data_IF_693702000849
#
_entry.id   IF_693702000849
#
_cell.length_a   1.000
_cell.length_b   1.000
_cell.length_c   1.000
_cell.angle_alpha   90.00
_cell.angle_beta   90.00
_cell.angle_gamma   90.00
#
_symmetry.space_group_name_H-M   'P 1'
#
loop_
_entity.id
_entity.type
_entity.pdbx_description
1 polymer ?
#
# COMPACT_ATOMS: atom_id res chain seq x y z
N UNK A 1 -4.39 13.93 2.63
CA UNK A 1 -4.57 13.72 3.99
C UNK A 1 -3.00 12.43 4.87
N UNK A 2 -2.27 12.73 5.55
CA UNK A 2 -0.79 12.25 5.71
C UNK A 2 -1.01 11.02 6.97
N UNK A 3 -1.59 9.81 6.34
CA UNK A 3 -1.80 8.69 7.09
C UNK A 3 -0.17 8.17 7.69
N UNK A 4 0.00 7.87 9.00
CA UNK A 4 0.87 7.20 9.50
C UNK A 4 1.29 5.97 8.90
N UNK A 5 2.45 5.55 8.88
CA UNK A 5 3.06 4.45 8.11
C UNK A 5 2.46 3.08 9.04
N UNK A 6 2.32 2.70 10.14
CA UNK A 6 1.35 1.72 10.65
C UNK A 6 0.33 1.62 10.13
N UNK A 7 -0.77 2.32 9.64
CA UNK A 7 -2.25 2.72 9.58
C UNK A 7 -2.02 1.66 7.72
N UNK A 8 -0.78 1.77 7.22
CA UNK A 8 -0.76 0.52 6.20
C UNK A 8 -0.57 -0.87 6.47
N UNK A 9 -1.72 -1.67 6.55
CA UNK A 9 -2.45 -2.96 6.89
C UNK A 9 -1.07 -3.74 6.77
N UNK A 10 -0.75 -3.95 5.38
CA UNK A 10 0.01 -4.71 4.53
C UNK A 10 1.93 -4.52 5.37
N UNK A 11 2.08 -3.80 5.83
CA UNK A 11 3.35 -3.64 6.74
C UNK A 11 3.21 -4.49 7.90
N UNK A 12 4.28 -5.37 7.75
CA UNK A 12 4.51 -5.94 9.44
C UNK A 12 5.34 -5.00 10.96
N UNK A 13 4.31 -4.92 11.68
CA UNK A 13 4.79 -3.99 13.12
C UNK A 13 6.42 -3.77 13.27
N UNK A 14 7.51 -5.77 12.66
CA UNK A 14 8.88 -4.98 12.82
C UNK A 14 9.18 -4.46 11.63
N UNK A 15 8.44 -4.29 10.51
CA UNK A 15 8.96 -3.76 9.48
C UNK A 15 8.52 -1.96 9.28
N UNK A 16 7.56 -1.32 10.19
CA UNK A 16 7.30 -0.33 10.14
C UNK A 16 8.29 0.57 10.84
N UNK A 17 8.68 -0.43 11.84
CA UNK A 17 10.27 -0.20 13.64
C UNK A 17 11.44 0.53 12.04
N UNK A 18 11.61 -0.43 11.26
CA UNK A 18 12.86 -0.42 10.77
C UNK A 18 12.91 0.72 9.47
N UNK A 19 11.42 0.97 9.04
CA UNK A 19 11.29 2.35 8.61
C UNK A 19 11.39 3.45 8.96
N UNK A 20 10.53 3.53 10.44
CA UNK A 20 10.46 4.44 11.42
C UNK A 20 12.08 4.82 11.69
N UNK A 21 13.29 3.90 12.14
CA UNK A 21 14.27 4.18 12.46
C UNK A 21 15.35 5.15 11.30
N UNK A 22 14.95 4.93 9.62
CA UNK A 22 14.86 5.92 8.66
C UNK A 22 14.55 7.48 8.79
N UNK A 23 13.15 7.70 9.91
CA UNK A 23 13.00 8.81 9.60
C UNK A 23 11.46 8.71 8.67
N UNK A 24 10.80 7.23 8.42
CA UNK A 24 9.81 7.52 7.36
C UNK A 24 8.77 7.23 8.29
N UNK A 25 7.99 8.01 8.68
CA UNK A 25 6.97 8.27 9.69
C UNK A 25 5.21 7.91 8.84
N UNK A 26 5.37 8.20 8.15
CA UNK A 26 4.25 8.48 6.56
C UNK A 26 4.14 7.69 5.85
N UNK A 27 2.96 7.92 5.11
CA UNK A 27 2.71 6.88 3.89
C UNK A 27 3.67 8.02 2.72
N UNK A 28 3.31 9.43 3.29
CA UNK A 28 4.33 10.07 2.04
C UNK A 28 5.80 10.22 2.32
N UNK A 29 5.98 10.10 3.31
CA UNK A 29 7.71 10.11 3.62
C UNK A 29 7.52 8.32 2.97
N UNK A 30 7.13 7.43 2.44
CA UNK A 30 7.68 6.04 2.26
C UNK A 30 7.75 6.82 0.71
N UNK A 31 6.75 7.30 0.23
CA UNK A 31 6.68 7.40 -1.48
C UNK A 31 7.78 8.26 -1.78
N UNK A 32 8.10 8.71 -1.40
CA UNK A 32 9.15 9.87 -1.42
C UNK A 32 10.97 9.10 -1.49
N UNK A 33 10.58 8.77 -0.60
CA UNK A 33 12.01 7.77 0.02
C UNK A 33 11.97 6.50 -0.94
N UNK A 34 11.04 6.12 -2.12
CA UNK A 34 10.93 4.96 -2.57
C UNK A 34 10.45 5.37 -3.81
N UNK A 35 10.45 6.07 -4.27
CA UNK A 35 9.99 6.45 -5.48
C UNK A 35 10.22 5.90 -6.75
N UNK A 36 11.66 6.20 -7.00
CA UNK A 36 12.53 4.93 -7.90
C UNK A 36 13.11 3.40 -7.75
N UNK A 37 13.25 3.02 -8.45
CA UNK A 37 14.29 1.53 -8.32
C UNK A 37 15.40 1.61 -7.68
N UNK A 38 16.06 2.80 -8.01
CA UNK A 38 17.29 2.89 -6.86
C UNK A 38 16.99 3.64 -5.90
N UNK A 39 16.05 4.40 -5.60
CA UNK A 39 15.74 4.37 -3.86
C UNK A 39 15.11 3.45 -3.32
N UNK A 40 14.33 2.44 -3.88
CA UNK A 40 14.05 1.30 -3.32
C UNK A 40 14.84 0.57 -2.84
N UNK A 41 16.26 0.20 -3.78
CA UNK A 41 17.32 -0.38 -3.81
C UNK A 41 17.95 0.05 -2.38
N UNK A 42 18.44 1.55 -2.41
CA UNK A 42 19.08 2.11 -1.29
C UNK A 42 18.36 2.00 0.03
N UNK A 43 16.94 2.05 -0.06
CA UNK A 43 16.37 1.67 1.20
C UNK A 43 16.48 0.51 2.04
N UNK A 44 16.06 -0.99 0.65
CA UNK A 44 16.43 -2.05 0.65
C UNK A 44 17.57 -2.01 1.63
N UNK A 45 18.69 -1.59 0.91
CA UNK A 45 20.34 -1.81 2.01
C UNK A 45 19.96 -1.40 3.01
N UNK A 46 19.51 -0.47 3.57
CA UNK A 46 19.13 0.31 4.94
C UNK A 46 18.72 -0.47 5.81
N UNK A 47 17.51 -0.75 5.33
CA UNK A 47 16.61 -1.55 6.29
C UNK A 47 16.13 -3.21 6.66
N UNK A 48 17.20 -3.65 5.25
CA UNK A 48 17.19 -5.23 5.42
C UNK A 48 15.63 -5.47 4.81
N UNK A 49 14.83 -4.35 3.84
CA UNK A 49 13.70 -4.90 3.55
C UNK A 49 13.89 -5.58 2.41
N UNK A 50 13.05 -6.54 1.68
CA UNK A 50 13.38 -6.60 0.63
C UNK A 50 12.99 -5.48 -0.75
N UNK A 51 12.88 -5.51 -1.81
CA UNK A 51 12.61 -4.21 -2.95
C UNK A 51 11.02 -4.57 -3.23
N UNK A 52 11.26 -6.21 -3.40
CA UNK A 52 9.48 -6.39 -3.65
C UNK A 52 8.44 -5.27 -2.53
N UNK A 53 8.81 -6.16 -1.35
CA UNK A 53 7.84 -5.63 -0.11
C UNK A 53 7.78 -3.97 -0.56
N UNK A 54 9.07 -3.39 -0.77
CA UNK A 54 9.10 -1.75 -0.52
C UNK A 54 8.33 -1.27 -1.66
N UNK A 55 8.57 -1.73 -2.55
CA UNK A 55 7.77 -1.57 -4.18
C UNK A 55 6.25 -2.22 -3.59
N UNK A 56 5.49 -2.57 -3.19
CA UNK A 56 4.05 -2.55 -2.58
C UNK A 56 3.85 -1.51 -2.07
N UNK A 57 4.59 -1.04 -0.96
CA UNK A 57 3.75 -0.45 -0.08
C UNK A 57 4.03 1.47 -0.41
N UNK A 58 5.08 1.28 -1.71
CA UNK A 58 5.45 2.43 -2.12
C UNK A 58 3.63 2.73 -2.71
N UNK A 59 3.65 1.41 -3.59
CA UNK A 59 2.54 1.76 -4.72
C UNK A 59 1.32 1.92 -3.55
N UNK A 60 1.10 1.71 -2.62
CA UNK A 60 0.09 1.48 -1.52
C UNK A 60 0.19 2.99 -1.12
N UNK A 61 1.16 3.51 -0.70
CA UNK A 61 1.34 5.15 -0.33
C UNK A 61 1.02 5.98 -1.83
N UNK A 62 1.46 5.63 -2.94
CA UNK A 62 0.94 5.94 -4.15
C UNK A 62 -0.49 6.33 -4.40
N UNK A 63 -1.13 5.21 -4.00
CA UNK A 63 -2.84 4.99 -4.37
C UNK A 63 -3.56 5.68 -3.29
N UNK A 64 -3.26 6.00 -1.97
CA UNK A 64 -3.57 6.86 -0.74
C UNK A 64 -3.84 8.27 -1.50
N UNK A 65 -2.68 8.94 -2.25
CA UNK A 65 -2.61 10.03 -2.73
C UNK A 65 -4.32 10.45 -3.11
N UNK A 66 -4.99 9.28 -3.31
CA UNK A 66 -6.57 9.64 -4.01
C UNK A 66 -7.20 10.08 -3.05
N UNK A 67 -7.95 11.09 -3.28
CA UNK A 67 -9.47 11.73 -2.41
C UNK A 67 -9.87 10.55 -2.31
N UNK A 68 -10.54 10.71 -1.03
CA UNK A 68 -11.87 9.32 -0.84
C UNK A 68 -10.85 7.87 -0.46
N UNK A 69 -9.54 7.73 -0.68
CA UNK A 69 -9.04 6.35 -0.50
C UNK A 69 -8.47 6.19 0.62
N UNK A 70 -9.41 5.72 2.18
CA UNK A 70 -8.80 5.42 2.99
C UNK A 70 -8.10 4.26 3.41
N UNK A 71 -7.28 3.74 4.17
CA UNK A 71 -6.87 2.45 4.17
C UNK A 71 -7.58 1.07 4.09
N UNK A 72 -8.52 1.11 4.11
CA UNK A 72 -9.63 -0.11 4.55
C UNK A 72 -9.83 -0.53 3.18
N UNK A 73 -10.22 0.68 2.19
CA UNK A 73 -10.60 0.50 0.81
C UNK A 73 -9.32 0.45 -0.07
N UNK A 74 -7.98 0.85 0.34
CA UNK A 74 -7.18 0.07 -0.34
C UNK A 74 -6.34 -0.79 -0.04
N UNK A 75 -6.40 -1.35 0.95
CA UNK A 75 -6.29 -2.73 1.30
C UNK A 75 -7.59 -3.50 0.54
N UNK A 76 -8.42 -3.38 0.45
CA UNK A 76 -9.43 -4.02 -0.30
C UNK A 76 -9.34 -4.05 -2.17
N UNK A 77 -8.71 -2.77 -2.69
CA UNK A 77 -8.45 -2.25 -4.22
C UNK A 77 -6.88 -3.63 -4.02
N UNK A 78 -6.04 -3.65 -3.11
CA UNK A 78 -4.80 -4.43 -3.40
C UNK A 78 -5.03 -6.19 -3.53
N UNK A 79 -6.33 -6.78 -2.37
CA UNK A 79 -6.87 -7.86 -2.59
C UNK A 79 -7.90 -8.12 -4.09
N UNK A 80 -8.33 -6.82 -4.91
CA UNK A 80 -9.11 -7.02 -5.71
C UNK A 80 -8.02 -6.98 -7.05
N UNK A 81 -6.33 -7.19 -6.88
CA UNK A 81 -6.05 -6.63 -7.26
C UNK A 81 -5.09 -5.45 -8.43
N UNK A 82 -5.39 -4.48 -7.55
CA UNK A 82 -4.89 -3.15 -8.16
C UNK A 82 -3.62 -2.92 -6.98
N UNK A 83 -2.36 -2.83 -7.02
CA UNK A 83 -1.46 -2.45 -6.53
C UNK A 83 -0.80 -1.39 -6.92
N UNK A 84 -1.25 -0.94 -8.25
CA UNK A 84 -0.72 0.23 -8.70
C UNK A 84 -1.48 1.12 -9.55
N UNK A 85 -1.52 2.42 -9.40
CA UNK A 85 -2.39 3.47 -10.10
C UNK A 85 -2.08 3.07 -11.71
N UNK A 86 -1.25 2.55 -12.36
CA UNK A 86 -1.48 2.19 -13.80
C UNK A 86 -2.45 1.10 -13.54
N UNK A 87 -2.27 -0.35 -12.62
CA UNK A 87 -3.99 -1.30 -12.06
C UNK A 87 -4.94 -0.32 -12.41
N UNK A 88 -5.01 0.67 -11.31
CA UNK A 88 -6.16 1.37 -11.04
C UNK A 88 -6.62 2.20 -12.74
N UNK A 89 -5.95 2.82 -13.22
CA UNK A 89 -5.84 3.56 -14.14
C UNK A 89 -6.74 2.08 -15.51
N UNK A 90 -5.74 0.94 -15.57
CA UNK A 90 -6.36 -0.19 -16.76
C UNK A 90 -7.53 -0.42 -16.68
N UNK A 91 -8.72 -0.52 -15.16
CA UNK A 91 -9.16 -1.62 -14.73
C UNK A 91 -10.60 -1.46 -15.40
N UNK A 92 -11.40 -1.82 -15.65
CA UNK A 92 -13.25 -1.24 -15.97
C UNK A 92 -13.33 -1.07 -14.89
N UNK A 93 -14.13 0.37 -14.28
CA UNK A 93 -15.06 0.85 -13.46
C UNK A 93 -16.11 -0.65 -12.84
N UNK A 94 -16.91 -0.92 -13.60
CA UNK A 94 -18.12 -2.02 -13.06
C UNK A 94 -17.61 -3.44 -13.27
N UNK A 95 -16.08 -3.96 -13.59
CA UNK A 95 -15.39 -5.29 -13.20
C UNK A 95 -14.98 -4.86 -11.72
N UNK A 96 -14.32 -3.98 -11.99
CA UNK A 96 -13.46 -3.34 -10.34
C UNK A 96 -14.44 -3.35 -9.13
N UNK A 97 -15.64 -2.84 -9.32
CA UNK A 97 -16.52 -3.08 -7.93
C UNK A 97 -17.42 -4.10 -7.62
N UNK A 98 -17.97 -4.94 -9.19
CA UNK A 98 -18.15 -5.80 -8.86
C UNK A 98 -17.23 -7.29 -8.28
N UNK A 99 -15.79 -6.74 -8.75
CA UNK A 99 -15.00 -7.84 -7.64
C UNK A 99 -14.53 -7.25 -6.34
N UNK A 100 -14.77 -6.07 -6.03
CA UNK A 100 -14.44 -5.44 -4.76
C UNK A 100 -15.49 -5.69 -3.55
N UNK A 101 -17.14 -5.29 -3.92
CA UNK A 101 -18.22 -6.38 -3.60
C UNK A 101 -17.97 -7.60 -2.95
N UNK A 102 -17.45 -8.45 -4.25
CA UNK A 102 -17.52 -9.80 -4.02
C UNK A 102 -15.88 -10.16 -2.73
N UNK A 103 -15.14 -9.61 -3.05
CA UNK A 103 -14.25 -9.68 -1.74
C UNK A 103 -14.81 -9.26 -0.16
N UNK A 104 -15.25 -7.82 -0.28
CA UNK A 104 -16.01 -6.83 0.67
C UNK A 104 -16.95 -8.54 1.02
N UNK A 105 -18.01 -8.76 0.45
CA UNK A 105 -18.87 -9.58 1.62
C UNK A 105 -18.31 -11.17 2.12
N UNK A 106 -17.36 -11.06 1.19
CA UNK A 106 -16.44 -12.64 1.99
C UNK A 106 -15.79 -12.18 3.05
N UNK A 107 -15.30 -10.95 3.30
CA UNK A 107 -14.32 -10.30 4.98
C UNK A 107 -15.48 -10.57 5.61
N UNK A 108 -16.95 -9.76 5.15
CA UNK A 108 -17.70 -9.81 6.03
C UNK A 108 -18.15 -11.32 6.81
N UNK A 109 -18.50 -12.27 5.74
CA UNK A 109 -18.87 -13.38 5.96
C UNK A 109 -17.82 -14.31 6.65
N UNK A 110 -16.89 -13.97 6.80
CA UNK A 110 -15.39 -14.79 6.94
C UNK A 110 -14.90 -14.10 8.37
N UNK A 111 -16.51 -13.64 9.54
CA UNK A 111 -16.71 -13.32 10.67
C UNK A 111 -16.02 -14.53 11.55
N UNK A 112 -14.61 -14.65 12.51
CA UNK A 112 -14.77 -15.29 13.26
C UNK A 112 -16.09 -15.55 14.52
#
# INVERSE_FOLDING_TARGET
MQYAINEITSIPNNQVKKLQEQGIQTAEALLDAGRTPADRRALASATGIEEIKLFKWVNYADLSQIDGLDPELTTLLEEAGITTMLDLRGRSPFSLHSKMVSINQKRRNAIW
#
